data_IF_404110843061
#
_entry.id   IF_404110843061
#
_cell.length_a   1.000
_cell.length_b   1.000
_cell.length_c   1.000
_cell.angle_alpha   90.00
_cell.angle_beta   90.00
_cell.angle_gamma   90.00
#
_symmetry.space_group_name_H-M   'P 1'
#
loop_
_entity.id
_entity.type
_entity.pdbx_description
1 polymer ?
#
# COMPACT_ATOMS: atom_id res chain seq x y z
N UNK A 1 6.56 15.61 -5.03
CA UNK A 1 5.14 15.42 -4.91
C UNK A 1 4.76 14.48 -6.61
N UNK A 2 4.68 13.17 -6.47
CA UNK A 2 3.68 12.74 -8.01
C UNK A 2 2.55 13.57 -7.79
N UNK A 3 2.25 13.77 -9.57
CA UNK A 3 1.07 14.30 -10.11
C UNK A 3 0.16 13.06 -9.41
N UNK A 4 -1.19 13.10 -9.56
CA UNK A 4 -2.71 12.23 -9.86
C UNK A 4 -2.03 11.30 -10.43
N UNK A 5 -2.43 11.24 -11.84
CA UNK A 5 -1.47 10.20 -12.75
C UNK A 5 -0.45 9.30 -12.56
N UNK A 6 0.45 9.80 -12.08
CA UNK A 6 1.95 9.11 -11.63
C UNK A 6 1.60 8.34 -10.41
N UNK A 7 0.13 9.13 -9.39
CA UNK A 7 0.09 8.44 -8.04
C UNK A 7 -0.66 6.55 -8.82
N UNK A 8 -1.44 7.22 -9.41
CA UNK A 8 -2.68 5.92 -10.23
C UNK A 8 -1.65 4.80 -10.43
N UNK A 9 -0.52 5.52 -11.88
CA UNK A 9 0.05 4.55 -12.19
C UNK A 9 1.13 3.46 -11.36
N UNK A 10 1.56 4.64 -10.32
CA UNK A 10 2.03 3.87 -8.90
C UNK A 10 1.17 2.79 -8.59
N UNK A 11 0.50 3.13 -7.85
CA UNK A 11 -1.24 2.25 -7.64
C UNK A 11 -1.01 0.96 -8.17
N UNK A 12 -1.78 1.23 -9.44
CA UNK A 12 -1.98 -0.27 -10.34
C UNK A 12 -0.35 -0.96 -10.50
N UNK A 13 0.88 -0.45 -10.62
CA UNK A 13 1.97 -1.25 -10.48
C UNK A 13 1.77 -1.99 -8.86
N UNK A 14 1.99 -1.31 -8.23
CA UNK A 14 1.94 -2.23 -6.48
C UNK A 14 0.76 -3.38 -6.38
N UNK A 15 -0.45 -2.72 -6.71
CA UNK A 15 -1.60 -3.32 -6.28
C UNK A 15 -1.35 -4.72 -7.15
N UNK A 16 -1.64 -6.19 -5.62
CA UNK A 16 -1.35 -7.42 -6.24
C UNK A 16 0.48 -7.99 -6.40
N UNK A 17 0.69 -7.27 -5.35
CA UNK A 17 2.53 -7.40 -5.12
C UNK A 17 2.57 -6.98 -3.88
N UNK A 18 3.89 -7.57 -3.84
CA UNK A 18 4.64 -7.07 -2.48
C UNK A 18 5.74 -6.32 -2.84
N UNK A 19 6.04 -5.51 -3.78
CA UNK A 19 6.91 -4.89 -4.34
C UNK A 19 6.80 -3.22 -3.14
N UNK A 20 7.92 -3.17 -2.95
CA UNK A 20 8.31 -1.50 -2.26
C UNK A 20 8.68 -0.50 -2.90
N UNK A 21 7.86 1.02 -2.54
CA UNK A 21 7.39 1.65 -2.97
C UNK A 21 8.69 2.42 -3.78
N UNK A 22 9.53 2.34 -3.48
CA UNK A 22 10.79 2.73 -4.29
C UNK A 22 11.70 2.07 -5.27
N UNK A 23 11.70 0.57 -4.99
CA UNK A 23 11.86 0.09 -6.49
C UNK A 23 10.73 -0.18 -7.75
N UNK A 24 9.32 0.66 -7.38
CA UNK A 24 8.54 0.78 -7.79
C UNK A 24 8.74 2.24 -8.42
N UNK A 25 8.82 3.50 -7.87
CA UNK A 25 9.36 4.73 -8.22
C UNK A 25 10.71 4.44 -9.05
N UNK A 26 11.68 3.62 -8.63
CA UNK A 26 12.63 3.60 -9.72
C UNK A 26 12.32 2.64 -11.06
N UNK A 27 11.51 2.14 -11.16
CA UNK A 27 10.83 0.91 -12.27
C UNK A 27 10.02 1.80 -13.33
N UNK A 28 9.25 2.48 -12.38
CA UNK A 28 8.45 4.10 -13.65
C UNK A 28 9.27 5.18 -13.62
N UNK A 29 10.66 5.11 -13.21
CA UNK A 29 11.14 6.58 -13.72
C UNK A 29 10.39 7.70 -13.16
N UNK A 30 9.82 7.67 -11.71
CA UNK A 30 8.91 8.58 -11.55
C UNK A 30 9.64 10.03 -10.94
N UNK A 31 10.86 9.55 -10.24
CA UNK A 31 11.85 10.61 -10.34
C UNK A 31 12.54 10.55 -8.59
N UNK A 32 13.46 10.80 -8.76
CA UNK A 32 14.42 10.94 -7.51
C UNK A 32 13.92 11.45 -6.15
N UNK A 33 13.46 12.67 -6.13
CA UNK A 33 13.37 13.43 -5.13
C UNK A 33 11.62 13.54 -4.19
N UNK A 34 11.29 11.50 -4.39
CA UNK A 34 9.64 11.19 -3.68
C UNK A 34 10.25 11.16 -2.41
N UNK A 35 9.32 11.63 -2.11
CA UNK A 35 9.61 11.42 -0.20
C UNK A 35 8.22 9.87 -0.21
N UNK A 36 9.12 8.79 0.40
CA UNK A 36 8.09 7.80 0.66
C UNK A 36 7.62 7.20 1.34
N UNK A 37 7.68 8.25 2.91
CA UNK A 37 6.84 8.32 4.07
C UNK A 37 5.85 8.93 4.05
N UNK A 38 5.42 9.44 2.72
CA UNK A 38 4.16 10.33 2.29
C UNK A 38 3.44 9.50 0.98
N UNK A 39 4.09 8.63 0.38
CA UNK A 39 3.70 8.17 -1.12
C UNK A 39 2.54 7.02 -0.33
N UNK A 40 2.83 6.05 1.02
CA UNK A 40 1.94 5.26 1.48
C UNK A 40 0.63 5.86 1.67
N UNK A 41 0.55 6.94 2.31
CA UNK A 41 -0.80 7.73 2.24
C UNK A 41 -1.22 8.33 1.41
N UNK A 42 -0.31 8.65 0.60
CA UNK A 42 -1.14 9.36 -0.36
C UNK A 42 -1.93 8.23 -1.75
N UNK A 43 -0.78 7.20 -1.69
CA UNK A 43 -1.82 5.97 -2.08
C UNK A 43 -3.14 5.58 -1.92
N UNK A 44 -3.36 6.39 -0.96
CA UNK A 44 -4.92 5.94 -0.87
C UNK A 44 -5.95 6.50 -1.32
N UNK A 45 -5.44 8.09 -1.69
CA UNK A 45 -6.67 8.61 -2.73
C UNK A 45 -6.51 8.26 -4.21
N UNK A 46 -6.02 6.75 -4.59
CA UNK A 46 -5.98 6.08 -5.91
C UNK A 46 -6.08 4.38 -5.53
N UNK A 47 -6.96 4.28 -4.29
CA UNK A 47 -7.51 3.21 -4.12
C UNK A 47 -6.44 2.09 -4.49
N UNK A 48 -5.27 2.36 -3.69
CA UNK A 48 -4.05 1.37 -3.32
C UNK A 48 -4.06 1.26 -1.55
N UNK A 49 -3.58 -0.20 -1.02
CA UNK A 49 -3.65 0.67 0.80
C UNK A 49 -2.37 -0.77 0.75
N UNK A 50 -1.19 -0.94 1.60
CA UNK A 50 -0.17 -2.01 2.12
C UNK A 50 -1.23 -2.40 3.35
N UNK A 51 -0.99 -4.43 3.76
CA UNK A 51 -1.15 -4.72 4.61
C UNK A 51 0.18 -4.72 5.15
N UNK A 52 0.17 -4.04 6.58
CA UNK A 52 1.58 -3.50 7.24
C UNK A 52 2.31 -5.11 8.15
N UNK A 53 1.58 -5.94 7.52
CA UNK A 53 1.93 -7.53 8.14
C UNK A 53 2.49 -8.11 7.33
N UNK A 54 1.97 -8.43 5.83
CA UNK A 54 2.71 -9.39 4.84
C UNK A 54 2.95 -8.59 3.73
N UNK A 55 2.84 -7.00 3.57
CA UNK A 55 3.77 -6.27 2.78
C UNK A 55 3.19 -6.29 1.09
N UNK A 56 1.92 -6.88 0.92
CA UNK A 56 1.04 -7.18 -0.04
C UNK A 56 0.06 -5.90 -0.57
N UNK A 57 0.07 -5.47 -1.39
CA UNK A 57 -0.74 -4.52 -1.57
C UNK A 57 -1.87 -4.65 -2.33
N UNK A 58 -2.96 -4.00 -1.66
CA UNK A 58 -4.19 -4.40 -1.84
C UNK A 58 -5.50 -2.83 -2.26
N UNK A 59 -6.17 -3.22 -3.42
CA UNK A 59 -7.10 -2.26 -3.01
C UNK A 59 -7.97 -1.54 -2.06
N UNK A 60 -7.97 -0.54 -1.53
CA UNK A 60 -8.93 -0.21 -0.57
C UNK A 60 -9.97 -0.53 -0.16
N UNK A 61 -10.23 -0.59 1.27
CA UNK A 61 -11.38 -1.06 1.49
C UNK A 61 -11.30 -2.96 1.62
N UNK A 62 -10.26 -3.58 1.20
CA UNK A 62 -9.75 -4.88 1.32
C UNK A 62 -8.95 -5.15 2.80
N UNK A 63 -8.53 -4.53 3.48
CA UNK A 63 -7.89 -4.72 5.09
C UNK A 63 -8.58 -4.07 6.04
N UNK A 64 -8.58 -4.94 6.80
CA UNK A 64 -8.97 -4.41 8.07
C UNK A 64 -8.07 -4.04 8.73
N UNK A 65 -8.91 -2.54 9.70
CA UNK A 65 -7.60 -1.87 10.81
C UNK A 65 -7.21 -2.65 11.88
N UNK A 66 -6.21 -2.70 12.25
CA UNK A 66 -6.27 -3.19 13.55
C UNK A 66 -4.96 -1.58 14.25
N UNK A 67 -5.67 -1.68 15.30
CA UNK A 67 -5.08 -0.84 16.33
C UNK A 67 -3.70 -1.31 16.90
N UNK A 68 -3.84 -2.53 17.01
CA UNK A 68 -2.38 -3.64 17.89
C UNK A 68 -1.80 -3.68 16.53
N UNK A 69 -1.50 -3.84 15.48
CA UNK A 69 -0.84 -3.32 14.36
C UNK A 69 -0.59 -2.48 14.16
N UNK A 70 -1.25 -1.05 13.99
CA UNK A 70 -0.44 -0.03 13.60
C UNK A 70 -1.01 0.00 12.00
N UNK A 71 -2.00 -0.92 11.69
CA UNK A 71 -2.52 -0.45 10.06
C UNK A 71 -3.36 -1.65 9.72
N UNK A 72 -3.84 -1.99 8.45
CA UNK A 72 -4.66 -2.51 7.76
C UNK A 72 -4.00 -4.06 7.09
N UNK A 73 -4.96 -5.20 7.92
CA UNK A 73 -4.60 -6.40 8.01
C UNK A 73 -5.24 -7.28 6.67
N UNK A 74 -5.08 -7.91 5.72
CA UNK A 74 -5.24 -9.01 5.26
C UNK A 74 -6.29 -9.89 6.00
N UNK A 75 -7.20 -10.45 5.22
CA UNK A 75 -8.32 -11.53 5.52
C UNK A 75 -7.00 -12.81 6.02
N UNK A 76 -6.07 -13.38 5.58
CA UNK A 76 -5.42 -13.55 6.00
C UNK A 76 -3.88 -13.86 7.09
N UNK A 77 -3.58 -12.28 6.99
CA UNK A 77 -2.88 -12.07 8.09
C UNK A 77 -4.05 -11.61 9.44
N UNK A 78 -5.07 -11.43 9.46
CA UNK A 78 -6.16 -11.82 10.34
C UNK A 78 -6.33 -12.83 10.70
N UNK A 79 -6.62 -13.86 10.19
CA UNK A 79 -6.52 -15.50 10.61
C UNK A 79 -5.47 -15.95 11.44
N UNK A 80 -4.05 -15.36 11.08
CA UNK A 80 -2.65 -15.77 11.66
C UNK A 80 -2.73 -14.88 13.11
N UNK A 81 -3.52 -14.02 13.07
CA UNK A 81 -2.78 -12.68 14.40
C UNK A 81 -3.96 -12.76 15.13
N UNK A 82 -4.85 -14.00 14.92
CA UNK A 82 -6.35 -13.56 15.59
C UNK A 82 -7.26 -12.43 15.81
N UNK A 83 -7.38 -11.49 14.96
CA UNK A 83 -7.95 -10.17 14.84
C UNK A 83 -9.12 -10.72 13.68
N UNK A 84 -9.99 -10.36 14.42
CA UNK A 84 -11.55 -10.44 13.48
C UNK A 84 -11.83 -9.46 12.25
N UNK A 85 -11.89 -9.99 10.77
CA UNK A 85 -11.94 -9.50 9.80
C UNK A 85 -13.67 -9.31 9.65
N UNK A 86 -14.03 -7.88 9.84
CA UNK A 86 -15.36 -7.58 9.35
C UNK A 86 -15.61 -7.59 7.73
#
# INVERSE_FOLDING_TARGET
MLTREQLEQLGEHLRGTCKQIGAAVEELELGNDVDETRLEADLLDVDTELCVHCGWWHEVSELQYSEQEGGGLCEQCCDELGVEFE
#
